data_IF_951355689705
#
_entry.id   IF_951355689705
#
_cell.length_a   1.000
_cell.length_b   1.000
_cell.length_c   1.000
_cell.angle_alpha   90.00
_cell.angle_beta   90.00
_cell.angle_gamma   90.00
#
_symmetry.space_group_name_H-M   'P 1'
#
loop_
_entity.id
_entity.type
_entity.pdbx_description
1 polymer ?
#
# COMPACT_ATOMS: atom_id res chain seq x y z
N UNK A 1 16.90 -7.13 -10.02
CA UNK A 1 16.60 -8.04 -8.79
C UNK A 1 15.75 -7.85 -7.72
N UNK A 2 14.61 -8.36 -7.36
CA UNK A 2 13.51 -8.16 -6.33
C UNK A 2 13.86 -7.53 -5.57
N UNK A 3 13.10 -6.74 -4.73
CA UNK A 3 13.90 -6.16 -3.21
C UNK A 3 13.92 -7.26 -2.35
N UNK A 4 12.75 -7.99 -2.35
CA UNK A 4 13.57 -9.55 -1.33
C UNK A 4 13.13 -10.68 -1.86
N UNK A 5 13.19 -11.65 -1.37
CA UNK A 5 13.30 -13.04 -2.12
C UNK A 5 11.19 -13.15 -1.89
N UNK A 6 10.75 -14.19 -3.08
CA UNK A 6 9.47 -14.38 -3.16
C UNK A 6 8.54 -15.10 -2.21
N UNK A 7 9.42 -15.68 -1.19
CA UNK A 7 8.75 -16.42 -0.32
C UNK A 7 8.18 -15.21 1.15
N UNK A 8 8.54 -13.88 0.89
CA UNK A 8 7.86 -13.02 1.66
C UNK A 8 6.59 -12.24 1.00
N UNK A 9 6.76 -12.22 -0.31
CA UNK A 9 5.76 -11.49 -0.95
C UNK A 9 4.27 -11.81 -0.30
N UNK A 10 3.64 -13.20 -0.66
CA UNK A 10 2.31 -13.04 0.02
C UNK A 10 1.70 -12.85 1.43
N UNK A 11 3.07 -12.72 2.30
CA UNK A 11 3.04 -12.13 3.25
C UNK A 11 2.50 -10.42 3.47
N UNK A 12 3.46 -9.69 2.80
CA UNK A 12 3.66 -8.80 2.06
C UNK A 12 2.45 -7.57 1.38
N UNK A 13 1.92 -8.54 0.21
CA UNK A 13 0.47 -8.44 -0.24
C UNK A 13 -0.54 -8.42 1.03
N UNK A 14 -0.80 -9.85 2.05
CA UNK A 14 -1.91 -9.39 2.42
C UNK A 14 -1.23 -8.31 3.99
N UNK A 15 -0.77 -8.77 4.18
CA UNK A 15 -0.44 -7.17 5.04
C UNK A 15 -0.72 -6.05 5.00
N UNK A 16 -0.43 -5.67 3.52
CA UNK A 16 -0.34 -4.22 2.99
C UNK A 16 -2.10 -4.00 2.57
N UNK A 17 -2.70 -5.15 1.92
CA UNK A 17 -4.33 -5.05 1.90
C UNK A 17 -4.77 -5.04 3.15
N UNK A 18 -4.77 -5.15 4.15
CA UNK A 18 -5.62 -4.95 5.20
C UNK A 18 -5.36 -3.64 5.66
N UNK A 19 -3.90 -3.28 5.61
CA UNK A 19 -3.34 -2.23 6.38
C UNK A 19 -4.20 -0.77 5.76
N UNK A 20 -4.18 -1.23 4.29
CA UNK A 20 -5.06 -0.04 3.46
C UNK A 20 -6.73 -0.42 3.17
N UNK A 21 -6.79 -1.38 4.22
CA UNK A 21 -8.57 -1.45 4.81
C UNK A 21 -8.81 -0.50 5.87
N UNK A 22 -7.63 -1.09 6.78
CA UNK A 22 -8.31 -0.12 8.14
C UNK A 22 -7.62 1.34 7.70
N UNK A 23 -7.10 1.80 7.01
CA UNK A 23 -6.80 3.54 6.94
C UNK A 23 -8.16 3.96 6.13
N UNK A 24 -8.69 2.77 4.97
CA UNK A 24 -10.18 3.25 4.06
C UNK A 24 -11.12 3.51 5.72
N UNK A 25 -10.94 2.57 6.36
CA UNK A 25 -12.46 2.83 7.23
C UNK A 25 -11.85 3.90 8.91
N UNK A 26 -10.92 3.85 8.92
CA UNK A 26 -10.57 4.53 10.44
C UNK A 26 -9.48 6.10 9.66
N UNK A 27 -9.46 6.51 8.56
CA UNK A 27 -8.94 8.23 8.19
C UNK A 27 -10.52 8.19 7.41
N UNK A 28 -9.98 9.90 7.88
CA UNK A 28 -11.39 10.60 6.74
C UNK A 28 -10.82 10.76 5.31
N UNK A 29 -9.47 11.11 5.52
CA UNK A 29 -8.64 11.09 4.12
C UNK A 29 -7.52 9.80 4.00
N UNK A 30 -8.13 8.69 3.62
CA UNK A 30 -7.44 8.04 3.50
C UNK A 30 -6.25 7.80 2.37
N UNK A 31 -6.09 8.69 1.34
CA UNK A 31 -5.35 8.87 0.69
C UNK A 31 -3.99 9.55 0.82
N UNK A 32 -4.49 10.64 1.65
CA UNK A 32 -3.43 11.15 2.51
C UNK A 32 -2.57 10.46 3.21
N UNK A 33 -3.03 9.62 4.45
CA UNK A 33 -3.06 8.68 5.33
C UNK A 33 -1.64 7.52 4.31
N UNK A 34 -2.21 7.21 4.10
CA UNK A 34 -1.48 5.96 2.81
C UNK A 34 -0.29 6.69 2.32
N UNK A 35 -0.04 7.84 2.22
CA UNK A 35 0.73 8.94 1.41
C UNK A 35 2.19 9.45 2.10
N UNK A 36 1.51 9.63 4.02
CA UNK A 36 2.34 9.88 4.76
C UNK A 36 2.71 8.60 5.17
N UNK A 37 2.52 7.18 5.33
CA UNK A 37 2.57 5.53 5.61
C UNK A 37 3.87 5.47 4.69
N UNK A 38 3.49 5.78 3.27
CA UNK A 38 4.67 5.48 2.29
C UNK A 38 5.62 6.57 2.32
N UNK A 39 5.69 7.57 3.09
CA UNK A 39 7.15 8.58 2.98
C UNK A 39 7.48 8.37 4.06
N UNK A 40 7.06 7.49 5.34
CA UNK A 40 7.01 7.53 6.65
C UNK A 40 8.76 7.34 6.91
N UNK A 41 9.55 6.90 7.82
CA UNK A 41 10.41 6.39 8.37
C UNK A 41 10.05 5.10 8.24
N UNK A 42 8.70 4.85 8.89
CA UNK A 42 8.70 3.45 9.25
C UNK A 42 8.79 2.81 8.29
N UNK A 43 7.85 3.23 6.65
CA UNK A 43 8.23 2.29 5.65
C UNK A 43 9.64 2.69 5.05
N UNK A 44 10.37 3.60 4.96
CA UNK A 44 11.62 3.50 4.85
C UNK A 44 12.60 2.18 5.36
N UNK A 45 12.50 2.23 6.70
CA UNK A 45 13.34 1.18 7.59
C UNK A 45 12.36 -0.15 7.21
N UNK A 46 11.68 -0.36 6.87
CA UNK A 46 10.93 -1.57 5.85
C UNK A 46 11.06 -1.73 4.40
N UNK A 47 11.64 -1.02 3.48
CA UNK A 47 12.58 -0.50 2.69
C UNK A 47 13.63 -1.37 2.38
N UNK A 48 14.37 -0.73 3.96
CA UNK A 48 16.13 -1.26 3.90
C UNK A 48 15.90 -2.76 4.63
N UNK A 49 14.56 -3.41 4.49
CA UNK A 49 14.88 -4.85 4.90
C UNK A 49 14.60 -4.90 6.43
N UNK A 50 14.58 -3.95 7.52
CA UNK A 50 14.82 -3.97 9.11
C UNK A 50 14.06 -5.57 9.44
N UNK A 51 14.24 -6.29 9.91
CA UNK A 51 13.54 -7.23 10.41
C UNK A 51 12.31 -6.70 11.75
N UNK A 52 12.22 -5.85 11.95
CA UNK A 52 11.47 -5.12 13.34
C UNK A 52 10.43 -4.19 12.27
N UNK A 53 10.33 -3.73 11.76
CA UNK A 53 9.20 -3.03 11.19
C UNK A 53 9.05 -4.09 9.70
N UNK A 54 9.88 -4.90 9.33
CA UNK A 54 9.40 -6.03 8.59
C UNK A 54 7.92 -6.81 8.92
N UNK A 55 7.96 -7.30 10.36
CA UNK A 55 7.72 -8.48 11.22
C UNK A 55 6.09 -7.61 11.84
N UNK A 56 5.91 -6.01 11.70
CA UNK A 56 4.95 -5.49 12.49
C UNK A 56 3.76 -5.96 11.75
N UNK A 57 2.46 -5.57 12.69
CA UNK A 57 1.13 -6.08 12.30
C UNK A 57 0.64 -5.37 11.48
N UNK A 58 -0.38 -5.26 10.88
CA UNK A 58 -1.17 -3.79 10.90
C UNK A 58 -1.67 -2.77 11.89
N UNK A 59 -2.08 -3.24 12.75
CA UNK A 59 -2.29 -2.78 13.79
C UNK A 59 -1.36 -2.00 14.90
N UNK A 60 -0.18 -2.75 14.68
CA UNK A 60 1.00 -1.96 15.27
C UNK A 60 1.40 -0.97 14.25
N UNK A 61 1.31 -0.83 13.11
CA UNK A 61 1.34 0.10 12.18
C UNK A 61 0.53 1.66 12.13
N UNK A 62 -0.97 0.74 12.68
CA UNK A 62 -1.82 2.05 12.57
C UNK A 62 -1.26 3.20 13.60
N UNK A 63 -1.28 2.05 15.05
CA UNK A 63 -0.32 2.58 16.09
C UNK A 63 0.43 3.97 15.58
N UNK A 64 2.17 3.49 15.41
CA UNK A 64 2.70 4.07 14.86
C UNK A 64 2.52 5.39 13.72
N UNK A 65 1.30 5.16 13.36
CA UNK A 65 0.98 6.42 12.24
C UNK A 65 0.07 7.05 13.57
N UNK A 66 -0.13 7.08 14.31
CA UNK A 66 -1.56 7.66 15.46
C UNK A 66 -2.74 7.74 14.70
N UNK A 67 -2.90 6.53 14.13
CA UNK A 67 -4.31 6.42 13.25
C UNK A 67 -5.24 5.31 14.46
N UNK A 68 -5.73 5.66 15.37
CA UNK A 68 -7.17 4.99 16.22
C UNK A 68 -7.60 4.15 15.39
N UNK A 69 -7.87 2.51 15.51
CA UNK A 69 -8.41 1.80 15.60
C UNK A 69 -9.78 2.07 15.56
N UNK A 70 -11.16 2.19 15.38
CA UNK A 70 -12.59 2.34 16.12
C UNK A 70 -12.84 0.37 16.03
N UNK A 71 -13.73 -0.02 16.79
CA UNK A 71 -13.68 -1.29 16.17
C UNK A 71 -15.25 -1.15 15.42
N UNK A 72 -15.88 -0.45 15.24
CA UNK A 72 -17.34 -0.06 15.15
C UNK A 72 -17.23 0.62 13.65
N UNK A 73 -15.81 0.69 12.93
CA UNK A 73 -15.94 1.70 11.82
C UNK A 73 -16.53 0.92 10.82
N UNK A 74 -17.63 1.02 10.47
CA UNK A 74 -18.41 0.81 9.51
C UNK A 74 -17.75 0.85 7.90
N UNK A 75 -18.33 0.11 6.72
CA UNK A 75 -17.76 -0.12 5.44
C UNK A 75 -17.72 1.74 5.31
N UNK A 76 -16.27 2.16 4.42
CA UNK A 76 -16.81 3.92 4.09
C UNK A 76 -17.25 4.07 2.90
N UNK A 77 -18.04 4.78 2.67
CA UNK A 77 -18.80 4.59 1.45
C UNK A 77 -18.59 5.69 0.25
N UNK A 78 -17.27 6.27 0.47
CA UNK A 78 -16.24 7.00 -0.33
C UNK A 78 -15.48 5.95 -0.76
N UNK A 79 -14.95 5.59 -0.05
CA UNK A 79 -13.81 4.38 -0.83
C UNK A 79 -13.66 3.25 -0.80
N UNK A 80 -13.74 2.48 -2.07
CA UNK A 80 -13.86 1.12 -2.24
C UNK A 80 -12.72 0.59 -1.46
N UNK A 81 -13.03 -0.63 -0.30
CA UNK A 81 -12.30 -1.49 -0.16
C UNK A 81 -11.58 -2.67 -1.04
N UNK A 82 -12.03 -3.16 -2.04
CA UNK A 82 -11.58 -3.67 -3.03
C UNK A 82 -10.33 -2.71 -3.74
N UNK A 83 -10.72 -1.76 -4.10
CA UNK A 83 -10.09 -0.95 -4.91
C UNK A 83 -8.67 -0.72 -4.01
N UNK A 84 -9.02 -0.24 -2.93
CA UNK A 84 -7.84 0.35 -1.78
C UNK A 84 -6.75 -1.14 -1.60
N UNK A 85 -7.56 -2.53 -1.80
CA UNK A 85 -6.67 -3.66 -1.71
C UNK A 85 -6.06 -4.41 -2.90
N UNK A 86 -6.78 -3.30 -4.07
CA UNK A 86 -5.74 -3.43 -5.45
C UNK A 86 -4.76 -2.57 -5.55
N UNK A 87 -4.76 -1.16 -4.86
CA UNK A 87 -3.62 -0.21 -4.68
C UNK A 87 -2.73 -0.89 -4.08
N UNK A 88 -2.90 -1.47 -2.64
CA UNK A 88 -1.39 -2.23 -2.02
C UNK A 88 -1.34 -3.18 -3.19
N UNK A 89 -1.86 -4.15 -3.70
CA UNK A 89 -0.94 -5.05 -4.85
C UNK A 89 -0.45 -4.10 -5.71
N UNK A 90 -0.34 -3.21 -6.22
CA UNK A 90 0.15 -2.63 -7.17
C UNK A 90 1.37 -1.73 -6.47
N UNK A 91 1.22 -1.39 -5.25
CA UNK A 91 2.51 -0.85 -4.66
C UNK A 91 3.05 -1.72 -4.20
N UNK A 92 3.03 -2.95 -3.90
CA UNK A 92 4.17 -3.80 -3.29
C UNK A 92 4.65 -4.81 -4.12
N UNK A 93 3.96 -4.71 -5.66
CA UNK A 93 4.53 -5.18 -6.78
C UNK A 93 5.46 -4.46 -7.31
N UNK A 94 5.03 -2.93 -7.12
CA UNK A 94 6.40 -1.97 -7.55
C UNK A 94 7.34 -2.26 -7.00
N UNK A 95 7.21 -2.08 -5.47
CA UNK A 95 8.30 -2.46 -4.38
C UNK A 95 9.09 -4.03 -4.83
N UNK A 96 8.40 -4.58 -4.69
CA UNK A 96 9.58 -6.22 -5.13
C UNK A 96 9.67 -6.31 -6.45
N UNK A 97 9.10 -5.80 -7.17
CA UNK A 97 9.57 -6.38 -9.00
C UNK A 97 10.68 -5.63 -9.18
N UNK A 98 10.22 -4.06 -8.93
CA UNK A 98 11.37 -2.84 -9.33
C UNK A 98 12.33 -2.79 -8.75
N UNK A 99 12.71 -2.74 -7.11
CA UNK A 99 13.10 -2.38 -6.48
C UNK A 99 12.98 -1.02 -6.01
N UNK A 100 11.90 -0.53 -6.18
CA UNK A 100 11.42 0.77 -5.91
C UNK A 100 10.93 1.11 -4.19
N UNK A 101 12.05 1.77 -3.61
CA UNK A 101 11.80 2.85 -2.09
C UNK A 101 9.98 3.16 -2.60
N UNK A 102 9.19 2.95 -1.13
CA UNK A 102 8.13 3.72 -1.13
C UNK A 102 7.65 5.02 -1.63
N UNK A 103 8.52 5.79 -1.21
CA UNK A 103 8.77 7.14 -1.23
C UNK A 103 8.93 7.28 -2.74
N UNK A 104 9.50 6.63 -3.89
CA UNK A 104 9.34 6.70 -5.54
C UNK A 104 8.36 6.35 -5.95
N UNK A 105 7.95 5.00 -5.03
CA UNK A 105 6.86 4.56 -5.50
C UNK A 105 5.37 5.68 -5.99
N UNK A 106 5.13 6.61 -4.37
CA UNK A 106 4.45 7.90 -4.09
C UNK A 106 4.63 9.00 -5.51
N UNK A 107 6.06 9.46 -5.39
CA UNK A 107 6.26 10.13 -6.67
C UNK A 107 6.16 9.71 -7.88
N UNK A 108 6.22 8.37 -8.07
CA UNK A 108 5.33 7.69 -9.53
C UNK A 108 4.09 7.50 -10.13
N UNK A 109 3.19 7.42 -8.68
CA UNK A 109 1.95 7.73 -8.69
C UNK A 109 1.37 7.65 -7.40
N UNK A 110 0.64 9.00 -6.71
CA UNK A 110 0.15 9.37 -5.84
C UNK A 110 -1.56 8.24 -5.85
N UNK A 111 -1.60 8.12 -4.33
CA UNK A 111 -2.94 7.12 -3.99
C UNK A 111 -3.63 7.27 -4.58
N UNK A 112 -4.04 8.62 -4.04
CA UNK A 112 -5.63 9.42 -5.65
C UNK A 112 -5.18 8.87 -6.87
N UNK A 113 -4.44 8.90 -7.64
CA UNK A 113 -4.16 8.88 -9.04
C UNK A 113 -3.92 7.10 -9.53
N UNK A 114 -3.87 6.53 -8.68
CA UNK A 114 -3.90 5.13 -8.65
C UNK A 114 -5.42 4.58 -8.74
N UNK A 115 -6.13 4.96 -7.21
CA UNK A 115 -7.39 5.16 -7.25
C UNK A 115 -7.91 5.31 -8.40
N UNK A 116 -8.07 6.63 -9.01
CA UNK A 116 -8.50 6.89 -10.60
C UNK A 116 -8.82 5.63 -11.76
N UNK A 117 -7.31 5.61 -11.63
CA UNK A 117 -6.55 4.21 -12.89
C UNK A 117 -7.42 2.32 -12.34
N UNK A 118 -7.65 2.53 -11.29
CA UNK A 118 -8.59 1.02 -11.10
C UNK A 118 -9.32 0.90 -12.06
N UNK A 119 -10.73 1.42 -12.69
CA UNK A 119 -11.23 0.99 -13.89
C UNK A 119 -10.43 0.78 -15.11
N UNK A 120 -9.73 1.46 -15.98
CA UNK A 120 -8.82 1.28 -16.93
C UNK A 120 -7.70 0.01 -16.67
N UNK A 121 -7.26 -0.34 -15.37
CA UNK A 121 -6.19 -1.41 -15.23
C UNK A 121 -6.48 -2.49 -14.18
N UNK A 122 -7.77 -2.78 -13.83
CA UNK A 122 -8.24 -3.56 -12.55
C UNK A 122 -8.59 -4.83 -13.80
N UNK A 123 -9.28 -5.20 -15.08
CA UNK A 123 -9.09 -6.26 -15.72
C UNK A 123 -7.73 -6.52 -16.19
N UNK A 124 -6.78 -6.22 -15.94
CA UNK A 124 -5.44 -6.65 -16.67
C UNK A 124 -4.71 -7.37 -15.26
N UNK A 125 -3.53 -7.79 -15.80
CA UNK A 125 -2.97 -8.58 -14.48
C UNK A 125 -2.25 -7.45 -13.74
N UNK A 126 -1.51 -7.58 -12.68
CA UNK A 126 -0.97 -6.59 -11.82
C UNK A 126 0.09 -6.23 -12.05
N UNK A 127 1.14 -6.56 -12.97
CA UNK A 127 2.27 -6.75 -13.58
C UNK A 127 2.03 -5.93 -14.76
N UNK A 128 1.38 -6.28 -15.78
CA UNK A 128 0.66 -5.43 -17.17
C UNK A 128 0.14 -4.02 -16.73
N UNK A 129 -0.56 -4.04 -15.43
CA UNK A 129 -1.27 -2.56 -14.75
C UNK A 129 0.25 -1.39 -14.47
N UNK A 130 1.16 -2.39 -13.50
CA UNK A 130 2.18 -1.73 -13.24
C UNK A 130 3.43 -1.30 -14.28
N UNK A 131 3.48 -2.30 -14.94
CA UNK A 131 4.20 -1.96 -16.17
C UNK A 131 3.58 -0.36 -16.96
N UNK A 132 2.19 -0.67 -17.21
CA UNK A 132 1.77 0.47 -17.76
C UNK A 132 1.97 1.75 -17.20
N UNK A 133 1.81 1.87 -15.65
CA UNK A 133 2.30 3.17 -14.47
C UNK A 133 3.53 3.29 -14.51
N UNK A 134 4.36 2.34 -14.93
CA UNK A 134 5.54 3.04 -14.87
C UNK A 134 6.00 3.58 -16.32
N UNK A 135 5.43 3.33 -17.10
CA UNK A 135 5.57 3.56 -18.99
C UNK A 135 5.04 5.13 -19.06
N UNK A 136 4.08 5.53 -18.25
CA UNK A 136 3.61 7.15 -18.49
C UNK A 136 4.39 8.10 -17.98
#
# INVERSE_FOLDING_TARGET
MPAYDESYLDGMITKTRYLFKLIGRNCSDPFSAIADYMKSDYRKYMDMGNPMYLNKTPKQIMEELDIRIQNDSEINEKYDEFILEWMADIYVYMQWKYDLSSAEIIEKTTPESLYQKYYPLHETSIENGVRKLLSM
#
